data_IF_973591780988
#
_entry.id   IF_973591780988
#
_cell.length_a   1.000
_cell.length_b   1.000
_cell.length_c   1.000
_cell.angle_alpha   90.00
_cell.angle_beta   90.00
_cell.angle_gamma   90.00
#
_symmetry.space_group_name_H-M   'P 1'
#
loop_
_entity.id
_entity.type
_entity.pdbx_description
1 polymer ?
#
# COMPACT_ATOMS: atom_id res chain seq x y z
N UNK A 1 -35.67 -57.19 2.22
CA UNK A 1 -34.92 -55.33 2.80
C UNK A 1 -33.58 -55.62 1.43
N UNK A 2 -33.98 -54.93 0.57
CA UNK A 2 -33.02 -54.19 -0.22
C UNK A 2 -31.82 -53.36 0.18
N UNK A 3 -30.77 -53.75 0.53
CA UNK A 3 -29.79 -52.62 0.84
C UNK A 3 -29.30 -51.76 -0.35
N UNK A 4 -30.00 -50.61 -0.54
CA UNK A 4 -29.94 -49.48 -1.56
C UNK A 4 -28.32 -49.30 -1.02
N UNK A 5 -27.29 -50.45 -1.56
CA UNK A 5 -26.03 -49.90 -2.28
C UNK A 5 -26.01 -48.34 -2.35
N UNK A 6 -25.83 -47.31 -1.61
CA UNK A 6 -25.13 -46.17 -1.40
C UNK A 6 -24.11 -45.95 -3.03
N UNK A 7 -24.14 -45.23 -3.81
CA UNK A 7 -23.60 -44.96 -5.07
C UNK A 7 -21.92 -44.56 -4.87
N UNK A 8 -21.36 -44.79 -4.29
CA UNK A 8 -19.98 -44.39 -3.77
C UNK A 8 -19.57 -43.12 -4.96
N UNK A 9 -20.26 -41.94 -5.23
CA UNK A 9 -19.96 -40.93 -6.10
C UNK A 9 -18.37 -40.85 -6.13
N UNK A 10 -17.87 -40.78 -7.57
CA UNK A 10 -16.66 -40.85 -7.63
C UNK A 10 -16.02 -39.20 -7.51
N UNK A 11 -15.19 -39.11 -6.60
CA UNK A 11 -14.53 -37.58 -5.94
C UNK A 11 -13.81 -37.41 -6.90
N UNK A 12 -14.22 -35.83 -7.78
CA UNK A 12 -13.80 -35.48 -8.80
C UNK A 12 -12.94 -34.48 -8.61
N UNK A 13 -11.76 -33.92 -9.17
CA UNK A 13 -11.52 -32.39 -9.03
C UNK A 13 -12.36 -31.10 -8.74
N UNK A 14 -13.26 -31.21 -9.99
CA UNK A 14 -14.59 -29.78 -9.59
C UNK A 14 -14.71 -30.48 -8.30
N UNK A 15 -15.51 -31.16 -7.40
CA UNK A 15 -15.76 -31.16 -6.07
C UNK A 15 -14.77 -30.80 -5.54
N UNK A 16 -13.35 -31.16 -5.31
CA UNK A 16 -12.97 -30.36 -4.88
C UNK A 16 -12.44 -28.94 -4.76
N UNK A 17 -12.46 -28.41 -5.88
CA UNK A 17 -12.12 -26.70 -5.95
C UNK A 17 -13.62 -26.27 -5.17
N UNK A 18 -14.63 -27.12 -5.40
CA UNK A 18 -15.87 -26.28 -4.99
C UNK A 18 -15.67 -26.25 -3.43
N UNK A 19 -15.65 -27.37 -2.77
CA UNK A 19 -15.22 -27.97 -1.19
C UNK A 19 -14.06 -26.64 -0.70
N UNK A 20 -12.87 -26.71 -1.16
CA UNK A 20 -11.96 -25.98 -1.01
C UNK A 20 -12.40 -24.82 -1.28
N UNK A 21 -13.02 -24.03 -2.30
CA UNK A 21 -13.65 -22.68 -2.72
C UNK A 21 -12.28 -22.24 -3.77
N UNK A 22 -11.52 -22.90 -4.03
CA UNK A 22 -10.49 -22.47 -4.83
C UNK A 22 -10.75 -21.08 -5.92
N UNK A 23 -11.91 -21.71 -6.84
CA UNK A 23 -12.43 -20.29 -7.51
C UNK A 23 -12.68 -19.23 -7.00
N UNK A 24 -13.30 -18.99 -5.65
CA UNK A 24 -13.27 -17.69 -4.77
C UNK A 24 -11.84 -16.96 -4.19
N UNK A 25 -11.00 -17.74 -4.23
CA UNK A 25 -9.50 -16.58 -3.32
C UNK A 25 -8.09 -16.78 -4.30
N UNK A 26 -8.47 -18.26 -5.37
CA UNK A 26 -6.87 -18.54 -5.60
C UNK A 26 -7.09 -17.72 -6.80
N UNK A 27 -7.69 -16.76 -7.29
CA UNK A 27 -7.54 -15.34 -8.18
C UNK A 27 -7.30 -15.51 -9.60
N UNK A 28 -7.52 -17.30 -10.15
CA UNK A 28 -6.37 -18.16 -11.12
C UNK A 28 -5.09 -17.85 -10.96
N UNK A 29 -4.36 -17.58 -9.62
CA UNK A 29 -2.97 -18.07 -9.34
C UNK A 29 -3.00 -19.25 -8.95
N UNK A 30 -3.68 -19.78 -8.21
CA UNK A 30 -4.03 -20.88 -7.67
C UNK A 30 -5.13 -21.90 -8.23
N UNK A 31 -5.04 -23.33 -8.35
CA UNK A 31 -6.33 -24.03 -9.24
C UNK A 31 -5.49 -25.46 -8.61
N UNK A 32 -6.66 -26.66 -9.12
CA UNK A 32 -5.93 -28.05 -8.85
C UNK A 32 -6.20 -28.44 -10.44
N UNK A 33 -4.56 -29.21 -10.78
CA UNK A 33 -4.96 -29.90 -12.04
C UNK A 33 -5.80 -31.19 -12.26
N UNK A 34 -5.50 -32.29 -13.44
CA UNK A 34 -6.18 -32.98 -13.85
C UNK A 34 -5.73 -34.59 -13.07
N UNK A 35 -4.31 -34.04 -11.92
CA UNK A 35 -3.82 -35.33 -11.08
C UNK A 35 -4.33 -34.94 -9.96
N UNK A 36 -5.25 -33.86 -9.63
CA UNK A 36 -5.77 -33.40 -8.31
C UNK A 36 -4.31 -32.70 -7.28
N UNK A 37 -3.36 -32.63 -8.24
CA UNK A 37 -3.02 -31.46 -7.49
C UNK A 37 -2.75 -29.96 -7.45
N UNK A 38 -2.33 -29.39 -6.39
CA UNK A 38 -2.94 -27.81 -6.30
C UNK A 38 -1.30 -27.35 -7.38
N UNK A 39 -2.05 -26.42 -7.68
CA UNK A 39 -0.98 -25.29 -8.79
C UNK A 39 -1.35 -24.34 -8.24
N UNK A 40 0.34 -23.50 -9.19
CA UNK A 40 0.72 -21.98 -9.02
C UNK A 40 0.56 -21.53 -10.89
N UNK A 41 0.01 -20.56 -10.69
CA UNK A 41 0.31 -19.74 -12.12
C UNK A 41 0.52 -18.41 -12.15
N UNK A 42 2.10 -17.93 -11.75
CA UNK A 42 2.36 -16.72 -11.36
C UNK A 42 2.07 -15.79 -11.88
N UNK A 43 2.08 -15.90 -13.74
CA UNK A 43 1.72 -14.96 -14.75
C UNK A 43 0.13 -15.40 -15.49
N UNK A 44 -0.32 -15.89 -14.72
CA UNK A 44 -1.75 -16.87 -15.06
C UNK A 44 -1.40 -17.16 -16.59
N UNK A 45 -2.70 -16.45 -17.65
CA UNK A 45 -2.60 -17.19 -19.21
C UNK A 45 -1.34 -16.30 -19.78
N UNK A 46 0.05 -15.93 -19.00
CA UNK A 46 0.91 -15.43 -19.64
C UNK A 46 2.37 -16.69 -19.47
N UNK A 47 1.77 -17.49 -18.35
CA UNK A 47 3.33 -18.58 -18.13
C UNK A 47 2.49 -19.83 -17.67
N UNK A 48 3.00 -20.56 -17.58
CA UNK A 48 3.37 -21.72 -16.99
C UNK A 48 2.11 -21.80 -15.69
N UNK A 49 1.59 -23.04 -15.43
CA UNK A 49 0.81 -23.76 -14.61
C UNK A 49 2.43 -24.37 -13.83
N UNK A 50 2.39 -24.92 -12.85
CA UNK A 50 3.41 -25.52 -11.56
C UNK A 50 2.63 -26.23 -10.85
N UNK A 51 2.65 -27.52 -10.55
CA UNK A 51 2.36 -28.07 -9.10
C UNK A 51 3.26 -27.58 -8.39
N UNK A 52 3.00 -27.28 -7.01
CA UNK A 52 3.23 -26.68 -5.90
C UNK A 52 3.96 -28.16 -4.73
N UNK A 53 3.81 -29.35 -5.25
CA UNK A 53 4.44 -30.42 -4.83
C UNK A 53 5.56 -30.85 -5.39
N UNK A 54 5.73 -30.29 -6.90
CA UNK A 54 7.11 -30.57 -7.80
C UNK A 54 8.03 -29.69 -6.83
N UNK A 55 7.64 -28.43 -7.22
CA UNK A 55 8.80 -27.39 -5.99
C UNK A 55 9.19 -27.91 -4.62
N UNK A 56 8.14 -28.08 -3.88
CA UNK A 56 8.74 -29.25 -2.85
C UNK A 56 9.67 -30.10 -3.18
N UNK A 57 8.74 -30.90 -4.24
CA UNK A 57 10.00 -32.34 -4.23
C UNK A 57 11.52 -31.98 -4.67
N UNK A 58 11.40 -31.00 -5.55
CA UNK A 58 12.87 -30.64 -6.07
C UNK A 58 13.65 -30.01 -5.10
N UNK A 59 13.21 -29.03 -4.31
CA UNK A 59 13.78 -28.20 -3.03
C UNK A 59 14.41 -29.48 -1.49
N UNK A 60 13.52 -30.21 -1.71
CA UNK A 60 13.96 -31.89 -0.86
C UNK A 60 15.35 -32.41 -1.68
N UNK A 61 15.17 -32.79 -3.25
CA UNK A 61 16.34 -33.36 -3.39
C UNK A 61 17.46 -32.29 -3.11
N UNK A 62 17.15 -30.92 -2.97
CA UNK A 62 18.06 -30.04 -2.84
C UNK A 62 19.01 -29.50 -1.32
N UNK A 63 18.16 -30.55 -0.62
CA UNK A 63 18.48 -30.89 1.06
C UNK A 63 17.94 -29.79 1.52
N UNK A 64 16.93 -29.40 1.12
CA UNK A 64 15.86 -28.28 2.18
C UNK A 64 14.81 -29.39 2.57
N UNK A 65 14.37 -28.73 4.43
CA UNK A 65 13.77 -29.28 5.41
C UNK A 65 12.34 -28.37 5.44
N UNK A 66 11.21 -29.81 6.20
CA UNK A 66 10.47 -28.98 6.41
C UNK A 66 10.48 -27.92 7.98
N UNK A 67 9.98 -27.23 8.16
CA UNK A 67 8.85 -25.88 7.18
C UNK A 67 9.52 -25.50 6.26
N UNK A 68 9.07 -25.34 4.95
CA UNK A 68 9.39 -24.62 4.16
C UNK A 68 8.09 -23.46 3.95
N UNK A 69 8.77 -22.13 3.51
CA UNK A 69 8.01 -20.88 2.88
C UNK A 69 8.40 -20.70 1.35
N UNK A 70 7.38 -21.16 0.62
CA UNK A 70 7.55 -20.80 -1.02
C UNK A 70 6.95 -19.51 -1.41
N UNK A 71 7.46 -18.38 -1.76
CA UNK A 71 7.64 -17.37 -2.32
C UNK A 71 7.71 -16.96 -3.67
N UNK A 72 6.04 -16.94 -4.28
CA UNK A 72 6.30 -16.58 -6.12
C UNK A 72 6.15 -15.10 -6.37
N UNK A 73 7.80 -14.53 -7.14
CA UNK A 73 8.07 -13.34 -6.67
C UNK A 73 7.09 -12.82 -7.76
N UNK A 74 7.22 -13.51 -9.08
CA UNK A 74 6.41 -13.41 -10.35
C UNK A 74 4.84 -13.04 -10.05
N UNK A 75 3.87 -13.50 -8.75
CA UNK A 75 2.70 -12.99 -8.40
C UNK A 75 2.87 -11.87 -7.62
N UNK A 76 3.96 -11.36 -7.31
CA UNK A 76 3.86 -10.20 -6.43
C UNK A 76 4.46 -8.74 -7.75
N UNK A 77 5.00 -9.63 -8.49
CA UNK A 77 5.10 -9.05 -10.37
C UNK A 77 3.92 -8.06 -10.67
N UNK A 78 3.35 -9.71 -10.91
CA UNK A 78 1.77 -9.56 -11.46
C UNK A 78 0.90 -8.04 -10.61
N UNK A 79 0.76 -8.83 -9.27
CA UNK A 79 -0.05 -7.45 -8.53
C UNK A 79 0.33 -6.51 -8.73
N UNK A 80 1.84 -5.64 -8.50
CA UNK A 80 2.15 -4.47 -8.55
C UNK A 80 1.75 -3.53 -10.16
N UNK A 81 1.60 -4.67 -11.35
CA UNK A 81 1.31 -4.50 -12.44
C UNK A 81 -0.27 -4.19 -12.51
N UNK A 82 -0.64 -5.20 -12.22
CA UNK A 82 -2.56 -4.69 -12.17
C UNK A 82 -2.92 -4.03 -11.57
N UNK A 83 -2.61 -3.49 -10.28
CA UNK A 83 -3.06 -2.57 -9.63
C UNK A 83 -2.52 -1.16 -10.29
N UNK A 84 -1.25 -0.90 -10.53
CA UNK A 84 -1.19 0.45 -11.65
C UNK A 84 -1.94 0.30 -12.93
N UNK A 85 -2.20 -0.53 -13.83
CA UNK A 85 -2.57 -0.83 -15.02
C UNK A 85 -4.11 -0.55 -14.51
N UNK A 86 -4.94 -0.86 -13.64
CA UNK A 86 -6.03 -1.13 -13.59
C UNK A 86 -6.51 0.77 -13.43
N UNK A 87 -5.44 1.43 -12.48
CA UNK A 87 -5.83 3.00 -12.09
C UNK A 87 -5.67 3.95 -13.65
N UNK A 88 -4.58 2.78 -14.65
CA UNK A 88 -4.22 4.02 -15.96
C UNK A 88 -5.40 3.71 -16.36
N UNK A 89 -6.18 2.83 -16.85
CA UNK A 89 -7.42 2.50 -17.80
C UNK A 89 -8.77 3.08 -17.15
N UNK A 90 -8.50 3.43 -15.49
CA UNK A 90 -9.96 3.88 -15.53
C UNK A 90 -9.69 5.77 -15.52
N UNK A 91 -8.43 5.91 -15.61
CA UNK A 91 -8.03 7.08 -15.46
C UNK A 91 -8.34 7.81 -16.85
N UNK A 92 -8.14 7.00 -18.00
CA UNK A 92 -8.01 6.84 -19.42
C UNK A 92 -9.89 6.92 -19.50
N UNK A 93 -10.88 5.93 -19.36
CA UNK A 93 -11.94 6.07 -19.19
C UNK A 93 -12.51 7.41 -18.80
N UNK A 94 -12.43 7.69 -17.56
CA UNK A 94 -12.82 9.42 -16.59
C UNK A 94 -12.23 10.46 -17.59
N UNK A 95 -11.38 9.98 -18.64
CA UNK A 95 -10.55 11.51 -19.04
C UNK A 95 -9.87 11.85 -18.11
N UNK A 96 -9.23 11.93 -16.86
CA UNK A 96 -9.04 12.42 -15.92
C UNK A 96 -7.19 13.03 -16.47
N UNK A 97 -7.14 14.02 -15.70
CA UNK A 97 -5.86 14.71 -16.44
C UNK A 97 -4.69 14.43 -15.20
N UNK A 98 -4.84 13.81 -14.67
CA UNK A 98 -3.85 13.35 -13.89
C UNK A 98 -2.97 12.19 -13.65
N UNK A 99 -2.05 11.55 -13.43
CA UNK A 99 -1.53 10.29 -13.13
C UNK A 99 -1.78 9.53 -11.68
N UNK A 100 -2.16 8.15 -11.38
CA UNK A 100 -1.94 7.09 -10.57
C UNK A 100 -0.64 7.32 -10.24
N UNK A 101 0.15 7.36 -9.02
CA UNK A 101 1.28 6.90 -8.06
C UNK A 101 1.26 5.85 -6.93
N UNK A 102 0.88 4.89 -7.11
CA UNK A 102 1.19 3.54 -6.21
C UNK A 102 2.54 3.76 -5.27
N UNK A 103 1.85 3.17 -3.94
CA UNK A 103 3.44 3.71 -2.95
C UNK A 103 3.27 1.70 -2.35
N UNK A 104 3.69 1.47 -1.77
CA UNK A 104 4.02 0.09 -0.91
C UNK A 104 4.03 0.35 0.42
N UNK A 105 3.01 0.15 1.35
CA UNK A 105 3.36 0.55 2.97
C UNK A 105 4.06 -0.36 2.73
N UNK A 106 5.52 -0.23 3.40
CA UNK A 106 6.80 -1.54 3.53
C UNK A 106 6.20 -2.58 4.89
N UNK A 107 5.47 -1.42 6.02
CA UNK A 107 5.39 -2.39 7.49
C UNK A 107 4.11 -3.80 7.52
N UNK A 108 4.03 -4.09 5.89
CA UNK A 108 3.54 -5.39 5.42
C UNK A 108 4.31 -6.32 5.35
N UNK A 109 5.20 -5.93 4.46
CA UNK A 109 6.53 -6.94 4.89
C UNK A 109 7.66 -5.85 4.32
N UNK A 110 8.49 -6.24 5.42
CA UNK A 110 9.62 -5.35 4.94
C UNK A 110 11.06 -6.09 4.82
N UNK A 111 10.84 -7.44 4.33
CA UNK A 111 12.21 -8.25 3.49
C UNK A 111 12.54 -8.04 2.41
N UNK A 112 13.98 -7.63 2.23
CA UNK A 112 14.49 -6.75 1.41
C UNK A 112 13.94 -7.74 0.06
N UNK A 113 14.09 -8.68 0.21
CA UNK A 113 13.42 -9.42 -1.46
C UNK A 113 11.77 -9.16 -1.91
N UNK A 114 11.13 -8.72 -0.86
CA UNK A 114 10.00 -8.61 -0.60
C UNK A 114 9.95 -7.26 -1.89
N UNK A 115 10.53 -5.92 -1.10
CA UNK A 115 10.62 -4.58 -1.34
C UNK A 115 11.51 -4.49 -2.69
N UNK A 116 12.55 -4.58 -2.43
CA UNK A 116 13.35 -5.23 -4.31
C UNK A 116 12.17 -5.75 -5.37
N UNK A 117 11.42 -6.60 -5.28
CA UNK A 117 10.65 -6.74 -6.26
C UNK A 117 9.33 -6.53 -6.11
N UNK A 118 9.15 -5.55 -5.51
CA UNK A 118 8.14 -4.88 -5.67
C UNK A 118 8.52 -3.62 -6.51
N UNK A 119 9.54 -2.93 -6.35
CA UNK A 119 10.42 -1.91 -6.40
C UNK A 119 10.66 -2.23 -7.96
N UNK A 120 11.29 -2.85 -8.46
CA UNK A 120 11.33 -3.65 -9.71
C UNK A 120 10.35 -3.60 -10.51
N UNK A 121 8.93 -4.54 -10.40
CA UNK A 121 7.88 -4.37 -10.96
C UNK A 121 7.06 -3.23 -11.16
N UNK A 122 7.34 -1.91 -10.15
CA UNK A 122 6.65 -1.01 -10.20
C UNK A 122 7.41 0.13 -11.10
N UNK A 123 8.96 -0.08 -11.44
CA UNK A 123 9.39 0.90 -11.86
C UNK A 123 9.11 1.56 -13.18
N UNK A 124 8.49 0.94 -14.25
CA UNK A 124 7.63 1.67 -15.20
C UNK A 124 6.63 2.55 -14.55
N UNK A 125 6.33 2.36 -13.59
CA UNK A 125 5.02 3.24 -12.98
C UNK A 125 5.30 4.15 -11.88
N UNK A 126 6.77 4.13 -11.28
CA UNK A 126 7.21 4.76 -10.22
C UNK A 126 6.29 5.06 -9.09
N UNK A 127 6.56 3.70 -8.75
CA UNK A 127 5.95 3.01 -7.94
C UNK A 127 6.68 3.00 -6.50
N UNK A 128 6.32 4.00 -5.65
CA UNK A 128 7.31 4.30 -4.18
C UNK A 128 6.86 3.50 -3.10
N UNK A 129 7.61 3.80 -1.79
CA UNK A 129 7.41 3.38 -0.27
C UNK A 129 6.60 4.38 0.39
N UNK A 130 5.97 3.33 1.35
CA UNK A 130 5.49 4.38 2.41
C UNK A 130 6.19 3.41 3.73
N UNK A 131 6.47 4.67 4.54
CA UNK A 131 7.07 4.12 5.95
C UNK A 131 6.93 4.47 7.37
N UNK A 132 6.20 4.06 8.06
CA UNK A 132 5.36 4.19 9.37
C UNK A 132 6.30 4.78 10.50
N UNK A 133 7.78 4.24 10.17
CA UNK A 133 8.55 3.96 10.99
C UNK A 133 10.28 5.15 11.07
N UNK A 134 10.56 5.35 12.15
CA UNK A 134 12.47 5.87 11.95
C UNK A 134 13.07 4.69 10.71
N UNK A 135 13.32 3.42 11.58
CA UNK A 135 13.62 2.40 11.19
C UNK A 135 13.53 2.18 9.66
N UNK A 136 11.89 2.45 9.25
CA UNK A 136 11.09 1.93 8.29
C UNK A 136 11.97 3.15 6.91
N UNK A 137 12.12 4.39 7.70
CA UNK A 137 12.72 5.37 6.80
C UNK A 137 14.21 5.06 6.38
N UNK A 138 15.02 4.49 7.17
CA UNK A 138 16.38 4.06 6.98
C UNK A 138 16.34 2.84 5.88
N UNK A 139 15.70 1.99 6.32
CA UNK A 139 15.65 1.05 5.06
C UNK A 139 15.08 1.14 3.47
N UNK A 140 13.76 2.40 3.75
CA UNK A 140 13.15 2.71 2.57
C UNK A 140 14.38 3.99 1.32
N UNK A 141 15.24 4.73 2.75
CA UNK A 141 15.94 5.57 1.76
C UNK A 141 17.13 4.63 1.29
N UNK A 142 17.52 3.49 1.94
CA UNK A 142 18.79 2.81 0.89
C UNK A 142 18.17 1.91 -0.30
N UNK A 143 16.76 1.26 -0.22
CA UNK A 143 16.26 0.68 -1.11
C UNK A 143 15.79 1.66 -2.33
N UNK A 144 14.99 2.75 -1.97
CA UNK A 144 14.88 3.70 -3.42
C UNK A 144 16.12 4.60 -4.11
N UNK A 145 15.46 3.89 -5.64
CA UNK A 145 16.43 4.11 -6.50
C UNK A 145 15.82 5.34 -7.72
N UNK A 146 14.35 5.24 -8.15
CA UNK A 146 13.65 5.96 -7.99
C UNK A 146 13.17 7.32 -8.10
N UNK A 147 13.78 8.34 -8.42
CA UNK A 147 13.97 9.75 -8.33
C UNK A 147 12.63 10.05 -7.98
N UNK A 148 11.64 9.91 -8.98
CA UNK A 148 9.94 10.43 -9.58
C UNK A 148 8.99 9.67 -8.73
N UNK A 149 9.92 8.54 -8.20
CA UNK A 149 8.81 7.71 -7.22
C UNK A 149 8.93 8.56 -6.08
N UNK A 150 7.92 8.12 -5.10
CA UNK A 150 7.55 8.90 -3.17
C UNK A 150 7.89 8.04 -2.55
N UNK A 151 7.95 8.44 -1.62
CA UNK A 151 8.48 7.89 -0.11
C UNK A 151 7.55 9.27 0.68
N UNK A 152 6.68 8.18 1.53
CA UNK A 152 5.36 8.86 1.81
C UNK A 152 5.63 8.45 3.64
N UNK A 153 5.98 9.75 4.42
CA UNK A 153 6.17 9.14 5.78
C UNK A 153 5.13 9.24 6.81
N UNK A 154 4.68 8.51 7.37
CA UNK A 154 3.44 8.29 8.19
C UNK A 154 4.21 8.06 9.51
N UNK A 155 2.93 8.24 10.70
CA UNK A 155 3.74 7.80 11.60
C UNK A 155 4.25 8.31 12.86
N UNK A 156 4.60 8.50 13.83
CA UNK A 156 5.40 9.53 14.93
C UNK A 156 6.54 9.78 14.61
N UNK A 157 6.78 10.95 14.50
CA UNK A 157 7.88 12.02 13.92
C UNK A 157 8.98 12.47 14.96
N UNK A 158 9.57 12.03 15.22
CA UNK A 158 11.12 12.96 16.43
C UNK A 158 11.54 13.76 15.66
N UNK A 159 12.78 14.47 15.91
CA UNK A 159 13.47 15.02 15.50
C UNK A 159 14.28 14.55 13.99
N UNK A 160 14.56 13.77 14.87
CA UNK A 160 15.77 13.11 13.94
C UNK A 160 14.81 11.97 12.62
N UNK A 161 13.78 11.27 12.62
CA UNK A 161 13.06 11.10 11.90
C UNK A 161 12.86 12.23 10.44
N UNK A 162 12.11 13.55 10.88
CA UNK A 162 12.13 14.92 10.25
C UNK A 162 13.95 15.13 9.86
N UNK A 163 14.68 14.96 10.17
CA UNK A 163 15.88 15.13 9.91
C UNK A 163 16.42 14.13 8.73
N UNK A 164 16.30 13.08 8.97
CA UNK A 164 16.49 12.14 8.05
C UNK A 164 15.26 12.06 6.58
N UNK A 165 14.51 12.31 6.61
CA UNK A 165 13.80 13.19 5.61
C UNK A 165 14.40 14.14 5.14
N UNK A 166 14.69 15.37 5.39
CA UNK A 166 14.87 16.45 4.86
C UNK A 166 16.28 15.97 4.40
N UNK A 167 17.32 14.76 4.88
CA UNK A 167 18.30 14.37 4.09
C UNK A 167 17.81 13.81 3.46
N UNK A 168 17.28 13.11 2.92
CA UNK A 168 16.50 12.05 1.71
C UNK A 168 16.26 13.33 0.66
N UNK A 169 15.45 14.48 1.65
CA UNK A 169 14.94 15.53 -0.20
C UNK A 169 16.29 15.97 -0.60
N UNK A 170 17.70 16.32 0.19
CA UNK A 170 19.03 16.99 -0.12
C UNK A 170 19.95 15.71 -0.51
N UNK A 171 19.14 14.65 -0.81
CA UNK A 171 19.63 13.71 -2.22
C UNK A 171 18.56 13.36 -3.10
N UNK A 172 17.46 14.36 -3.58
CA UNK A 172 16.66 14.81 -4.89
C UNK A 172 15.70 13.81 -4.74
N UNK A 173 15.14 12.92 -3.24
CA UNK A 173 14.63 11.93 -3.42
C UNK A 173 13.22 12.37 -3.17
N UNK A 174 11.73 12.22 -3.54
CA UNK A 174 10.40 13.07 -3.27
C UNK A 174 9.63 12.52 -1.76
N UNK A 175 10.68 12.82 -0.73
CA UNK A 175 10.34 12.65 0.46
C UNK A 175 9.61 13.46 0.73
N UNK A 176 7.97 13.20 1.05
CA UNK A 176 6.74 13.76 1.63
C UNK A 176 6.23 13.28 2.88
N UNK A 177 7.16 14.02 4.39
CA UNK A 177 6.04 14.17 5.47
C UNK A 177 4.98 14.56 5.91
N UNK A 178 3.89 13.55 5.98
CA UNK A 178 2.69 13.49 6.42
C UNK A 178 2.14 14.34 8.12
N UNK A 179 1.90 15.30 8.18
CA UNK A 179 1.81 15.82 8.97
C UNK A 179 0.50 14.88 9.60
N UNK A 180 0.56 14.31 11.07
CA UNK A 180 -0.34 13.61 12.03
C UNK A 180 -0.57 14.44 12.95
N UNK A 181 -0.04 15.42 13.55
CA UNK A 181 0.04 16.20 14.53
C UNK A 181 0.44 17.92 14.43
N UNK A 182 -0.50 18.81 14.83
CA UNK A 182 0.15 19.98 14.82
C UNK A 182 1.14 20.05 15.19
N UNK A 183 1.84 19.83 16.59
CA UNK A 183 3.36 19.52 17.11
C UNK A 183 4.42 19.75 15.89
N UNK A 184 3.96 18.64 14.80
CA UNK A 184 5.19 18.28 13.86
C UNK A 184 5.23 19.58 12.81
N UNK A 185 4.50 19.84 12.63
CA UNK A 185 4.78 21.27 11.40
C UNK A 185 5.77 21.89 11.69
N UNK A 186 5.82 22.81 13.62
CA UNK A 186 6.64 23.81 14.17
C UNK A 186 7.95 22.60 13.87
N UNK A 187 7.85 21.52 14.21
CA UNK A 187 9.44 20.93 14.27
C UNK A 187 10.05 20.58 12.95
N UNK A 188 9.03 20.11 12.10
CA UNK A 188 9.51 20.78 10.26
C UNK A 188 9.82 22.09 9.91
N UNK A 189 9.75 23.01 10.25
CA UNK A 189 9.71 24.23 10.14
C UNK A 189 11.00 24.86 10.90
N UNK A 190 11.27 23.84 11.72
CA UNK A 190 12.44 24.14 12.69
C UNK A 190 13.50 23.42 12.05
N UNK A 191 13.63 22.44 11.33
CA UNK A 191 14.73 21.15 10.85
C UNK A 191 14.68 22.48 9.96
N UNK A 192 13.90 22.67 9.18
CA UNK A 192 14.24 23.04 7.72
C UNK A 192 14.59 24.77 7.68
N UNK A 193 14.56 25.69 8.76
CA UNK A 193 15.12 26.69 9.05
C UNK A 193 16.62 26.25 9.09
N UNK A 194 16.84 25.06 9.86
CA UNK A 194 18.82 24.93 10.25
C UNK A 194 19.39 23.85 8.44
N UNK A 195 18.89 23.13 8.31
CA UNK A 195 18.93 22.34 6.84
C UNK A 195 18.84 22.96 5.66
N UNK A 196 17.87 24.36 5.87
CA UNK A 196 18.18 25.02 4.07
C UNK A 196 17.36 23.94 3.23
N UNK A 197 16.66 23.16 3.55
CA UNK A 197 16.36 22.31 2.47
C UNK A 197 15.04 22.60 2.60
N UNK A 198 14.07 22.27 1.63
CA UNK A 198 12.92 22.56 1.27
C UNK A 198 12.01 21.22 1.44
N UNK A 199 10.66 21.47 2.50
CA UNK A 199 10.46 20.44 2.91
C UNK A 199 8.91 19.66 1.59
N UNK A 200 9.17 18.53 1.58
CA UNK A 200 7.29 18.43 1.18
C UNK A 200 6.03 18.01 2.02
N UNK A 201 5.23 18.52 2.42
CA UNK A 201 4.24 18.18 3.20
C UNK A 201 2.85 17.67 3.15
N UNK A 202 2.77 16.53 3.31
CA UNK A 202 1.41 16.31 3.69
C UNK A 202 0.38 16.07 4.89
N UNK A 203 -0.94 16.41 4.77
CA UNK A 203 -1.77 16.15 5.96
C UNK A 203 -2.58 15.31 5.76
N UNK A 204 -2.54 14.33 6.94
CA UNK A 204 -3.44 13.58 7.59
C UNK A 204 -4.50 14.18 7.67
N UNK A 205 -5.72 13.47 7.06
CA UNK A 205 -7.28 14.32 7.67
C UNK A 205 -7.91 12.96 8.56
N UNK A 206 -8.38 12.97 9.08
CA UNK A 206 -9.24 12.51 9.98
C UNK A 206 -10.44 13.04 9.83
N UNK A 207 -11.07 11.51 8.83
CA UNK A 207 -12.63 11.94 7.96
C UNK A 207 -13.54 11.37 9.13
N UNK A 208 -14.75 12.08 8.83
CA UNK A 208 -15.86 11.99 9.76
C UNK A 208 -16.12 10.66 9.27
N UNK A 209 -16.44 9.89 8.54
CA UNK A 209 -16.72 8.96 7.40
C UNK A 209 -15.58 7.87 7.74
N UNK A 210 -16.21 6.96 9.38
CA UNK A 210 -15.72 5.97 9.95
C UNK A 210 -16.02 4.94 9.37
N UNK A 211 -14.71 3.97 9.01
CA UNK A 211 -15.73 2.79 8.74
C UNK A 211 -16.68 1.45 9.36
N UNK A 212 -17.40 0.99 8.83
CA UNK A 212 -18.26 0.13 9.80
C UNK A 212 -17.08 -1.54 9.95
N UNK A 213 -16.81 -1.79 11.40
CA UNK A 213 -16.11 -3.18 11.64
C UNK A 213 -15.11 -2.78 12.55
N UNK A 214 -14.40 -4.27 12.95
CA UNK A 214 -13.41 -4.40 13.34
C UNK A 214 -12.33 -4.03 13.93
N UNK A 215 -11.54 -3.02 12.99
CA UNK A 215 -10.75 -2.13 12.59
C UNK A 215 -11.21 -0.53 12.75
N UNK A 216 -12.50 -0.26 13.17
CA UNK A 216 -12.94 1.00 13.19
C UNK A 216 -12.65 2.42 14.11
N UNK A 217 -11.70 2.06 15.24
CA UNK A 217 -10.58 2.72 16.50
C UNK A 217 -9.40 3.19 14.86
N UNK A 218 -9.43 2.20 14.32
CA UNK A 218 -8.16 3.26 13.64
C UNK A 218 -7.95 4.18 12.28
N UNK A 219 -9.53 4.23 11.94
CA UNK A 219 -10.01 4.96 11.47
C UNK A 219 -11.21 5.90 11.61
N UNK A 220 -11.94 7.38 10.87
CA UNK A 220 -13.20 8.28 11.68
C UNK A 220 -12.72 8.58 12.53
N UNK A 221 -13.48 9.45 13.38
CA UNK A 221 -13.02 10.61 14.44
C UNK A 221 -12.41 10.24 15.79
N UNK A 222 -12.47 8.80 15.97
CA UNK A 222 -11.64 8.61 17.05
C UNK A 222 -10.09 7.96 17.32
N UNK A 223 -10.18 8.40 15.33
CA UNK A 223 -8.29 7.64 15.23
C UNK A 223 -7.39 8.60 15.69
N UNK A 224 -6.32 7.43 16.52
CA UNK A 224 -5.47 8.19 17.14
C UNK A 224 -4.28 8.81 16.62
N UNK A 225 -4.40 9.08 14.92
CA UNK A 225 -3.62 9.69 14.25
C UNK A 225 -4.48 11.16 13.18
N UNK A 226 -4.21 11.90 13.08
CA UNK A 226 -4.57 12.57 11.88
C UNK A 226 -4.90 14.20 12.36
N UNK A 227 -4.87 14.98 11.43
CA UNK A 227 -5.67 16.52 11.86
C UNK A 227 -7.28 16.12 11.91
N UNK A 228 -7.67 17.32 13.14
CA UNK A 228 -9.59 17.50 13.05
C UNK A 228 -9.35 18.88 11.88
N UNK A 229 -10.61 19.26 11.74
CA UNK A 229 -10.70 20.49 10.84
C UNK A 229 -9.71 21.65 11.84
N UNK A 230 -9.90 21.90 12.40
CA UNK A 230 -8.90 22.68 13.53
C UNK A 230 -7.60 23.11 13.43
N UNK A 231 -7.19 21.98 13.60
CA UNK A 231 -6.05 21.54 13.26
C UNK A 231 -5.50 21.72 11.86
N UNK A 232 -6.24 21.39 10.83
CA UNK A 232 -5.83 21.61 9.42
C UNK A 232 -5.89 23.21 9.30
N UNK A 233 -6.33 24.09 9.64
CA UNK A 233 -6.52 25.28 10.10
C UNK A 233 -5.38 25.95 10.69
N UNK A 234 -5.00 25.44 11.45
CA UNK A 234 -4.07 25.75 12.57
C UNK A 234 -3.06 25.67 11.68
N UNK A 235 -2.42 24.38 11.23
CA UNK A 235 -1.29 23.80 10.52
C UNK A 235 -1.20 24.71 9.10
N UNK A 236 -2.39 24.74 8.48
CA UNK A 236 -2.11 26.13 7.36
C UNK A 236 -1.67 27.21 7.81
N UNK A 237 -1.93 27.64 8.94
CA UNK A 237 -1.46 29.01 9.25
C UNK A 237 -0.03 29.22 9.55
N UNK A 238 0.39 28.08 10.29
CA UNK A 238 1.78 27.73 10.25
C UNK A 238 2.21 27.95 9.46
N UNK A 239 2.30 27.32 8.81
CA UNK A 239 2.83 26.87 7.43
C UNK A 239 3.12 28.18 6.39
N UNK A 240 2.25 28.95 6.57
CA UNK A 240 1.58 30.66 5.85
C UNK A 240 2.55 31.40 6.29
N UNK A 241 2.84 31.79 7.98
CA UNK A 241 3.53 32.23 8.87
C UNK A 241 4.97 31.76 8.73
N UNK A 242 4.92 31.06 8.25
CA UNK A 242 6.61 30.53 8.09
C UNK A 242 7.53 30.37 6.77
N UNK A 243 6.35 30.69 5.09
CA UNK A 243 6.37 31.31 3.98
C UNK A 243 6.83 29.78 3.84
N UNK A 244 5.69 28.62 3.72
CA UNK A 244 5.95 27.11 3.38
C UNK A 244 4.65 26.96 3.00
N UNK A 245 3.86 28.04 2.69
CA UNK A 245 2.19 27.04 2.24
C UNK A 245 2.58 26.69 0.91
N UNK A 246 3.37 26.73 -0.21
CA UNK A 246 3.53 25.63 -0.76
C UNK A 246 4.12 24.95 -0.92
N UNK A 247 5.16 24.38 0.28
CA UNK A 247 5.33 23.07 0.65
C UNK A 247 4.28 21.90 0.90
N UNK A 248 3.09 22.33 1.35
CA UNK A 248 1.68 21.04 1.29
C UNK A 248 1.51 20.58 -0.27
N UNK A 249 2.08 19.21 -0.07
CA UNK A 249 1.80 18.70 -1.60
C UNK A 249 0.90 17.70 -1.54
N UNK A 250 0.45 16.97 -0.16
CA UNK A 250 -0.55 15.86 -0.36
C UNK A 250 -1.55 15.86 0.64
N UNK A 251 -2.70 15.29 0.42
CA UNK A 251 -3.62 14.96 1.67
C UNK A 251 -3.82 13.60 1.50
N UNK A 252 -3.38 12.96 3.21
CA UNK A 252 -3.66 11.72 3.10
C UNK A 252 -4.82 11.73 3.97
N UNK A 253 -5.15 9.99 4.05
CA UNK A 253 -6.39 9.57 5.04
C UNK A 253 -6.16 7.77 5.00
N UNK A 254 -6.79 7.11 5.94
CA UNK A 254 -6.68 5.93 6.16
C UNK A 254 -7.60 5.61 6.74
N UNK A 255 -8.60 4.65 6.30
CA UNK A 255 -9.73 3.82 6.20
C UNK A 255 -9.57 2.27 7.45
N UNK A 256 -8.55 2.09 7.58
CA UNK A 256 -8.26 0.86 7.95
C UNK A 256 -8.23 0.21 6.84
N UNK A 257 -7.51 -1.09 7.39
CA UNK A 257 -7.38 -2.52 6.38
C UNK A 257 -8.11 -3.07 6.32
N UNK A 258 -8.50 -4.36 5.01
CA UNK A 258 -9.23 -5.27 4.95
C UNK A 258 -10.80 -4.53 4.87
N UNK A 259 -10.95 -3.49 3.75
CA UNK A 259 -12.40 -2.88 3.99
C UNK A 259 -12.88 -3.48 3.17
N UNK A 260 -14.31 -4.24 3.77
CA UNK A 260 -15.36 -5.19 2.82
C UNK A 260 -16.16 -4.61 1.97
N UNK A 261 -16.78 -3.41 2.52
CA UNK A 261 -17.60 -2.41 1.41
C UNK A 261 -17.36 -1.38 1.09
N UNK A 262 -17.34 -1.50 -0.99
CA UNK A 262 -17.04 -0.38 -1.18
C UNK A 262 -17.77 1.01 -1.28
N UNK A 263 -18.73 0.81 -0.89
CA UNK A 263 -19.30 2.25 -0.12
C UNK A 263 -18.61 2.90 0.73
N UNK A 264 -17.97 2.07 1.46
CA UNK A 264 -17.03 2.84 2.68
C UNK A 264 -15.88 3.98 1.89
N UNK A 265 -15.14 3.19 1.14
CA UNK A 265 -14.18 3.66 0.12
C UNK A 265 -14.74 4.77 -0.99
N UNK A 266 -15.81 4.51 -1.58
CA UNK A 266 -16.59 5.72 -2.04
C UNK A 266 -17.20 7.23 -1.00
N UNK A 267 -17.45 6.70 -0.36
CA UNK A 267 -17.47 7.96 0.92
C UNK A 267 -16.17 8.90 1.29
N UNK A 268 -15.88 7.87 1.63
CA UNK A 268 -14.06 8.30 2.17
C UNK A 268 -13.68 9.43 1.47
N UNK A 269 -13.27 8.90 -0.05
CA UNK A 269 -12.59 9.08 -1.13
C UNK A 269 -13.34 11.21 -1.22
N UNK A 270 -15.05 10.81 -1.32
CA UNK A 270 -15.71 11.91 -1.36
C UNK A 270 -15.25 12.56 -0.39
N UNK A 271 -14.96 12.80 0.66
CA UNK A 271 -14.44 13.36 2.18
C UNK A 271 -13.49 13.74 1.83
N UNK A 272 -12.35 13.23 1.31
CA UNK A 272 -11.28 13.84 1.08
C UNK A 272 -11.02 14.42 -0.13
N UNK A 273 -11.47 14.20 -0.57
CA UNK A 273 -11.70 15.05 -1.97
C UNK A 273 -12.59 16.49 -1.67
N UNK A 274 -13.00 17.13 -0.73
CA UNK A 274 -13.64 17.70 -0.27
C UNK A 274 -12.59 18.86 0.68
N UNK A 275 -12.04 18.01 1.24
CA UNK A 275 -10.86 18.93 1.87
C UNK A 275 -9.91 19.07 1.04
N UNK A 276 -9.49 18.16 0.19
CA UNK A 276 -8.34 18.59 -0.79
C UNK A 276 -8.67 19.84 -1.55
N UNK A 277 -10.39 19.87 -2.74
CA UNK A 277 -10.70 21.45 -2.95
C UNK A 277 -10.44 22.50 -2.26
N UNK A 278 -11.10 22.30 -0.88
CA UNK A 278 -10.72 23.28 0.05
C UNK A 278 -9.31 23.72 0.93
N UNK A 279 -8.52 23.20 0.68
CA UNK A 279 -7.05 23.66 0.68
C UNK A 279 -6.53 24.49 -0.55
N UNK A 280 -6.76 23.70 -1.55
CA UNK A 280 -6.48 24.49 -2.43
C UNK A 280 -7.23 25.56 -2.93
N UNK A 281 -8.64 25.97 -2.29
CA UNK A 281 -9.05 27.25 -1.95
C UNK A 281 -8.87 28.25 -1.32
N UNK A 282 -7.67 27.76 -0.22
CA UNK A 282 -6.94 28.19 0.93
C UNK A 282 -5.69 28.65 -0.07
N UNK A 283 -5.57 28.77 -1.05
CA UNK A 283 -3.87 29.10 -1.52
C UNK A 283 -3.22 28.25 -0.92
N UNK A 284 -2.94 26.86 -1.24
CA UNK A 284 -2.33 25.67 -0.74
C UNK A 284 -1.97 24.95 -2.54
#
# INVERSE_FOLDING_TARGET
MSVEKQEDTEWTTEQARDLYGINRWGLRYFDINAAGEVTVAPLKEQGASIAIVDVIREAQEQGLHFPMLVRFHDLLRNRVERINRAFSEAIAEAGYKNRYSGVYPIKVNQLREVVEEILDAGQAFHHGLEVGSKPELHAALALHEDQESLIVCNGYKDRDYIRMALLGRKLGKKVILVVEKVEEVSQIISAVKKMKVAPLIGFRVRLMSGGKGKWEKSGGENAKFGLSTMDILRSSRLLKDAGMEECLKLIHFHIGSQVPDILTIKKAVREGAMFYAKLCKMGH
#
